data_IF_373351294803
#
_entry.id   IF_373351294803
#
_cell.length_a   1.000
_cell.length_b   1.000
_cell.length_c   1.000
_cell.angle_alpha   90.00
_cell.angle_beta   90.00
_cell.angle_gamma   90.00
#
_symmetry.space_group_name_H-M   'P 1'
#
loop_
_entity.id
_entity.type
_entity.pdbx_description
1 polymer ?
#
# COMPACT_ATOMS: atom_id res chain seq x y z
N UNK A 1 2.58 -26.82 -2.72
CA UNK A 1 1.41 -26.38 -2.60
C UNK A 1 1.24 -25.51 -1.18
N UNK A 2 1.03 -24.13 -1.16
CA UNK A 2 1.37 -23.45 -0.09
C UNK A 2 -0.12 -24.02 0.91
N UNK A 3 0.34 -23.98 2.40
CA UNK A 3 -0.22 -24.67 3.61
C UNK A 3 -1.64 -23.83 3.36
N UNK A 4 -2.80 -24.06 3.47
CA UNK A 4 -3.97 -24.32 3.96
C UNK A 4 -4.34 -23.31 5.65
N UNK A 5 -4.15 -21.84 5.32
CA UNK A 5 -4.25 -21.32 6.53
C UNK A 5 -3.61 -19.81 6.90
N UNK A 6 -3.69 -18.87 6.14
CA UNK A 6 -3.07 -17.46 6.02
C UNK A 6 -4.42 -17.07 7.08
N UNK A 7 -4.24 -16.95 8.47
CA UNK A 7 -4.74 -16.74 9.32
C UNK A 7 -4.20 -14.79 9.06
N UNK A 8 -4.95 -14.47 8.70
CA UNK A 8 -4.78 -12.42 8.65
C UNK A 8 -5.28 -11.89 9.74
N UNK A 9 -4.16 -10.88 10.43
CA UNK A 9 -4.53 -10.88 11.69
C UNK A 9 -5.31 -9.11 11.67
N UNK A 10 -5.79 -8.58 10.82
CA UNK A 10 -6.39 -7.75 10.48
C UNK A 10 -7.63 -7.51 9.54
N UNK A 11 -8.61 -6.76 9.70
CA UNK A 11 -9.37 -6.38 8.54
C UNK A 11 -8.59 -5.85 7.82
N UNK A 12 -9.40 -6.38 6.37
CA UNK A 12 -8.74 -5.68 4.89
C UNK A 12 -8.47 -4.43 5.49
N UNK A 13 -7.64 -3.76 4.65
CA UNK A 13 -6.81 -2.66 5.07
C UNK A 13 -7.81 -1.55 4.12
N UNK A 14 -8.71 -0.76 4.51
CA UNK A 14 -9.63 0.41 3.89
C UNK A 14 -8.72 1.70 3.70
N UNK A 15 -9.29 2.35 2.66
CA UNK A 15 -8.78 4.25 2.62
C UNK A 15 -9.33 4.79 3.44
N UNK A 16 -8.59 6.03 3.44
CA UNK A 16 -9.41 7.17 4.63
C UNK A 16 -10.68 7.41 4.00
N UNK A 17 -11.95 7.56 5.01
CA UNK A 17 -13.06 8.05 4.17
C UNK A 17 -13.31 9.39 4.06
N UNK A 18 -13.59 9.19 2.85
CA UNK A 18 -13.68 10.98 1.98
C UNK A 18 -14.65 11.53 2.23
N UNK A 19 -16.15 11.20 2.70
CA UNK A 19 -17.06 11.55 3.36
C UNK A 19 -16.47 12.14 4.84
N UNK A 20 -15.81 12.48 5.50
CA UNK A 20 -15.05 12.39 6.51
C UNK A 20 -14.12 13.36 6.64
N UNK A 21 -12.69 12.73 5.76
CA UNK A 21 -11.75 13.95 5.45
C UNK A 21 -11.48 14.19 3.72
N UNK A 22 -11.67 15.36 3.77
CA UNK A 22 -11.44 15.86 2.22
C UNK A 22 -10.21 15.10 1.69
N UNK A 23 -10.18 15.29 0.12
CA UNK A 23 -9.13 14.14 -0.54
C UNK A 23 -7.99 14.55 -0.59
N UNK A 24 -7.85 16.43 -0.39
CA UNK A 24 -6.28 17.16 -0.38
C UNK A 24 -5.92 17.14 0.99
N UNK A 25 -6.71 16.18 1.80
CA UNK A 25 -5.40 16.16 3.16
C UNK A 25 -5.34 14.65 3.64
N UNK A 26 -4.62 15.01 4.51
CA UNK A 26 -4.00 13.41 5.46
C UNK A 26 -2.42 13.27 4.48
N UNK A 27 -1.71 11.85 5.32
CA UNK A 27 -0.76 11.22 4.38
C UNK A 27 -0.97 10.97 3.06
N UNK A 28 -0.02 10.69 1.87
CA UNK A 28 -0.25 10.51 0.40
C UNK A 28 -0.07 8.81 0.09
N UNK A 29 -0.43 8.54 0.70
CA UNK A 29 0.24 6.82 0.79
C UNK A 29 -1.04 6.70 -0.82
N UNK A 30 -0.49 5.70 -1.36
CA UNK A 30 -1.01 4.81 -1.89
C UNK A 30 -2.20 4.90 -1.61
N UNK A 31 -3.43 5.57 -2.93
CA UNK A 31 -4.84 5.10 -2.80
C UNK A 31 -4.99 5.48 -1.05
N UNK A 32 -4.63 6.54 -0.59
CA UNK A 32 -5.31 6.55 0.86
C UNK A 32 -5.21 5.02 1.95
N UNK A 33 -4.55 4.13 1.38
CA UNK A 33 -4.11 2.83 2.21
C UNK A 33 -3.20 3.54 3.37
N UNK A 34 -3.63 2.65 4.44
CA UNK A 34 -2.86 2.70 5.79
C UNK A 34 -1.53 2.31 5.11
N UNK A 35 -0.32 2.69 5.88
CA UNK A 35 1.06 2.59 5.56
C UNK A 35 1.63 1.27 6.54
N UNK A 36 1.21 0.33 6.33
CA UNK A 36 1.94 -1.06 6.77
C UNK A 36 3.41 -1.85 6.10
N UNK A 37 4.47 -2.03 7.36
CA UNK A 37 5.88 -2.09 7.10
C UNK A 37 5.75 -4.20 7.33
N UNK A 38 4.81 -4.34 7.41
CA UNK A 38 4.77 -6.45 7.97
C UNK A 38 4.19 -6.72 6.86
N UNK A 39 4.99 -6.98 5.51
CA UNK A 39 4.34 -7.59 4.22
C UNK A 39 3.45 -8.76 4.55
N UNK A 40 4.07 -9.69 5.55
CA UNK A 40 3.38 -11.36 5.94
C UNK A 40 1.54 -10.72 6.13
N UNK A 41 1.72 -9.81 6.75
CA UNK A 41 0.19 -9.35 6.86
C UNK A 41 -0.67 -9.38 5.78
N UNK A 42 -0.67 -9.04 4.33
CA UNK A 42 -1.09 -8.60 3.24
C UNK A 42 -1.11 -9.96 2.08
N UNK A 43 -1.89 -9.79 1.77
CA UNK A 43 -2.46 -10.45 0.39
C UNK A 43 -1.67 -9.76 -1.08
N UNK A 44 -1.94 -8.19 -0.77
CA UNK A 44 -1.32 -7.68 -2.04
C UNK A 44 -0.57 -6.43 -1.33
N UNK A 45 0.32 -6.20 -1.35
CA UNK A 45 1.19 -5.17 -1.23
C UNK A 45 1.53 -3.83 -1.98
N UNK A 46 1.51 -2.62 -1.86
CA UNK A 46 1.93 -1.63 -3.00
C UNK A 46 3.19 -0.97 -2.85
N UNK A 47 3.90 -1.26 -3.60
CA UNK A 47 5.24 -0.94 -3.47
C UNK A 47 5.90 0.31 -4.25
N UNK A 48 6.61 1.17 -3.68
CA UNK A 48 7.14 2.16 -5.12
C UNK A 48 8.63 2.14 -4.83
N UNK A 49 9.47 1.05 -5.98
CA UNK A 49 10.34 1.88 -6.49
C UNK A 49 11.25 3.00 -7.76
N UNK A 50 11.69 4.17 -6.62
CA UNK A 50 11.74 5.24 -6.97
C UNK A 50 13.51 5.02 -7.89
N UNK A 51 13.23 4.38 -9.18
CA UNK A 51 14.38 4.29 -9.55
C UNK A 51 14.53 4.46 -10.73
N UNK A 52 15.33 5.63 -11.32
CA UNK A 52 15.44 5.98 -12.85
C UNK A 52 17.26 5.52 -13.30
N UNK A 53 17.56 4.95 -12.94
CA UNK A 53 19.34 4.77 -13.44
C UNK A 53 19.66 3.63 -14.64
N UNK A 54 18.59 3.22 -14.98
CA UNK A 54 18.64 2.73 -16.40
C UNK A 54 18.33 3.65 -17.57
N UNK A 55 17.66 4.83 -17.14
CA UNK A 55 17.45 6.26 -17.52
C UNK A 55 18.20 6.38 -18.93
N UNK A 56 18.50 6.66 -20.34
CA UNK A 56 19.49 6.83 -21.05
C UNK A 56 19.92 8.36 -21.79
N UNK A 57 19.03 8.81 -21.16
CA UNK A 57 18.35 10.41 -21.55
C UNK A 57 17.69 11.36 -20.92
N UNK A 58 16.26 11.08 -21.02
CA UNK A 58 15.81 11.81 -19.78
C UNK A 58 15.51 10.77 -18.43
N UNK A 59 15.49 10.93 -17.37
CA UNK A 59 15.33 10.54 -16.19
C UNK A 59 13.83 11.25 -15.43
#
# INVERSE_FOLDING_TARGET
MPPTGRRFRLPHPQPTDALTYARFTGIPTFMRLPHITEPGELEVALIGVPFDGGTTYRP
#
